data_IF_063184223191
#
_entry.id   IF_063184223191
#
_cell.length_a   1.000
_cell.length_b   1.000
_cell.length_c   1.000
_cell.angle_alpha   90.00
_cell.angle_beta   90.00
_cell.angle_gamma   90.00
#
_symmetry.space_group_name_H-M   'P 1'
#
loop_
_entity.id
_entity.type
_entity.pdbx_description
1 polymer ?
#
# COMPACT_ATOMS: atom_id res chain seq x y z
N UNK A 1 6.68 5.24 -9.70
CA UNK A 1 8.46 5.06 -10.29
C UNK A 1 8.27 4.08 -11.86
N UNK A 2 7.17 3.13 -11.39
CA UNK A 2 7.02 2.32 -12.70
C UNK A 2 7.13 2.96 -14.15
N UNK A 3 6.87 4.18 -14.24
CA UNK A 3 7.18 4.87 -16.08
C UNK A 3 8.62 5.05 -15.93
N UNK A 4 9.52 5.14 -14.94
CA UNK A 4 11.02 5.41 -14.92
C UNK A 4 11.83 4.43 -15.52
N UNK A 5 11.07 3.46 -14.80
CA UNK A 5 11.71 1.95 -15.08
C UNK A 5 11.43 1.09 -16.70
N UNK A 6 10.21 1.90 -17.26
CA UNK A 6 10.11 1.50 -18.72
C UNK A 6 11.04 2.30 -19.64
N UNK A 7 11.05 3.62 -19.10
CA UNK A 7 12.02 4.08 -19.90
C UNK A 7 13.10 4.11 -19.93
N UNK A 8 14.13 3.63 -18.59
CA UNK A 8 15.26 3.37 -18.57
C UNK A 8 14.99 2.13 -19.18
N UNK A 9 14.15 0.72 -19.70
CA UNK A 9 14.44 -0.92 -20.38
C UNK A 9 14.25 -0.57 -21.91
N UNK A 10 13.98 0.81 -22.19
CA UNK A 10 14.29 1.31 -23.76
C UNK A 10 15.48 1.68 -23.97
N UNK A 11 16.18 2.15 -23.09
CA UNK A 11 18.27 2.48 -23.29
C UNK A 11 18.83 1.00 -23.08
N UNK A 12 20.03 1.39 -24.10
CA UNK A 12 21.06 0.01 -24.01
C UNK A 12 20.73 -1.17 -24.74
N UNK A 13 19.61 -1.44 -25.37
CA UNK A 13 19.40 -2.66 -26.07
C UNK A 13 20.36 -2.95 -27.53
N UNK A 14 21.48 -2.39 -27.66
CA UNK A 14 22.61 -2.10 -28.30
C UNK A 14 24.34 -2.72 -27.58
N UNK A 15 25.10 -3.39 -28.89
CA UNK A 15 26.23 -3.80 -27.77
C UNK A 15 27.41 -2.41 -27.25
N UNK A 16 26.68 -1.09 -27.24
CA UNK A 16 27.45 -0.24 -26.49
C UNK A 16 26.96 0.35 -25.49
N UNK A 17 27.95 1.07 -24.50
CA UNK A 17 27.67 1.53 -23.63
C UNK A 17 26.32 2.57 -23.67
N UNK A 18 25.51 2.97 -23.23
CA UNK A 18 24.27 3.55 -23.16
C UNK A 18 24.18 4.10 -21.70
N UNK A 19 23.32 5.31 -21.43
CA UNK A 19 23.28 6.24 -20.09
C UNK A 19 21.76 6.66 -20.03
N UNK A 20 21.23 6.42 -18.91
CA UNK A 20 20.08 6.64 -19.11
C UNK A 20 19.97 8.21 -17.87
N UNK A 21 19.82 10.04 -17.89
CA UNK A 21 20.06 10.85 -17.21
C UNK A 21 18.19 11.20 -16.73
N UNK A 22 18.07 11.47 -15.64
CA UNK A 22 16.75 11.66 -14.90
C UNK A 22 16.91 13.06 -13.80
N UNK A 23 16.45 14.32 -14.83
CA UNK A 23 16.29 15.34 -14.19
C UNK A 23 14.81 15.68 -13.30
N UNK A 24 14.74 15.67 -12.22
CA UNK A 24 13.50 15.95 -11.48
C UNK A 24 13.50 18.05 -11.85
N UNK A 25 11.61 18.31 -12.26
CA UNK A 25 11.59 19.00 -12.39
C UNK A 25 11.26 20.51 -11.11
N UNK A 26 11.44 19.48 -10.09
CA UNK A 26 10.91 20.09 -8.72
C UNK A 26 11.50 19.17 -7.86
N UNK A 27 12.54 19.87 -6.87
CA UNK A 27 13.60 19.12 -5.46
C UNK A 27 12.56 19.12 -4.18
N UNK A 28 12.72 18.17 -3.89
CA UNK A 28 12.28 17.72 -2.68
C UNK A 28 12.96 16.37 -1.91
N UNK A 29 12.44 16.22 -0.61
CA UNK A 29 13.35 14.99 0.13
C UNK A 29 12.60 13.41 -0.05
N UNK A 30 11.42 14.16 -0.74
CA UNK A 30 10.47 12.68 -1.18
C UNK A 30 11.32 12.17 -2.46
N UNK A 31 11.23 13.09 -3.42
CA UNK A 31 11.92 12.74 -4.83
C UNK A 31 13.20 12.31 -4.84
N UNK A 32 14.34 12.98 -3.78
CA UNK A 32 15.83 12.81 -3.96
C UNK A 32 15.67 11.14 -3.06
N UNK A 33 14.87 10.84 -2.38
CA UNK A 33 15.18 9.71 -2.28
C UNK A 33 14.17 8.50 -3.06
N UNK A 34 13.52 8.60 -3.88
CA UNK A 34 12.91 8.07 -5.20
C UNK A 34 14.08 7.71 -6.15
N UNK A 35 14.61 9.06 -6.79
CA UNK A 35 15.36 8.89 -7.58
C UNK A 35 16.66 7.94 -7.12
N UNK A 36 17.06 7.99 -5.89
CA UNK A 36 17.80 7.26 -5.10
C UNK A 36 17.91 6.02 -5.01
N UNK A 37 16.57 5.62 -4.85
CA UNK A 37 16.56 3.82 -5.04
C UNK A 37 16.39 3.71 -6.81
N UNK A 38 15.55 4.77 -7.52
CA UNK A 38 15.48 4.44 -8.61
C UNK A 38 17.12 3.95 -9.33
N UNK A 39 18.37 5.20 -9.15
CA UNK A 39 19.47 4.66 -9.17
C UNK A 39 20.12 3.43 -8.96
N UNK A 40 19.99 2.81 -7.82
CA UNK A 40 20.36 1.64 -6.93
C UNK A 40 20.11 0.81 -7.66
N UNK A 41 18.28 0.24 -7.56
CA UNK A 41 17.66 -0.90 -7.93
C UNK A 41 17.17 -0.70 -9.21
N UNK A 42 17.49 -2.21 -9.50
CA UNK A 42 17.69 -2.44 -11.54
C UNK A 42 16.20 -2.93 -11.32
N UNK A 43 15.84 -4.16 -10.55
CA UNK A 43 15.05 -5.04 -10.53
C UNK A 43 13.70 -4.17 -10.28
N UNK A 44 12.47 -4.53 -11.14
CA UNK A 44 11.43 -3.65 -11.51
C UNK A 44 10.14 -3.86 -10.32
N UNK A 45 10.53 -5.57 -9.61
CA UNK A 45 9.15 -5.92 -7.66
C UNK A 45 10.08 -4.90 -6.82
N UNK A 46 11.44 -5.13 -6.63
CA UNK A 46 11.74 -4.11 -5.50
C UNK A 46 11.64 -2.43 -6.14
N UNK A 47 11.86 -2.46 -6.91
CA UNK A 47 11.34 -0.82 -7.15
C UNK A 47 10.01 -0.39 -6.96
N UNK A 48 9.08 -0.99 -7.14
CA UNK A 48 7.75 -1.23 -7.14
C UNK A 48 7.54 -1.47 -5.71
N UNK A 49 8.29 -2.18 -4.36
CA UNK A 49 8.03 -2.42 -3.61
C UNK A 49 8.19 -1.04 -2.50
N UNK A 50 9.61 -0.65 -3.09
CA UNK A 50 10.00 0.38 -2.28
C UNK A 50 8.70 2.10 -3.07
N UNK A 51 8.66 1.93 -4.05
CA UNK A 51 7.57 3.36 -4.43
C UNK A 51 6.18 3.13 -3.93
N UNK A 52 5.76 1.80 -3.31
CA UNK A 52 4.98 1.45 -2.26
C UNK A 52 5.02 1.98 -0.93
N UNK A 53 6.16 1.69 -0.66
CA UNK A 53 6.44 2.28 1.02
C UNK A 53 6.76 3.49 1.37
N UNK A 54 7.52 3.84 0.13
CA UNK A 54 7.46 6.05 -0.24
C UNK A 54 5.89 6.45 0.07
N UNK A 55 5.22 5.91 -1.32
CA UNK A 55 3.48 6.48 -1.43
C UNK A 55 3.20 6.28 -0.58
N UNK A 56 3.29 5.41 0.32
CA UNK A 56 2.24 4.44 1.06
C UNK A 56 1.22 3.92 -0.10
N UNK A 57 0.43 3.03 0.54
CA UNK A 57 -0.53 2.19 0.13
C UNK A 57 -1.62 2.96 -0.95
N UNK A 58 -1.54 4.57 -0.47
CA UNK A 58 -2.36 5.11 -1.96
C UNK A 58 -4.02 4.68 -1.11
N UNK A 59 -5.03 5.50 -1.26
CA UNK A 59 -6.65 5.07 -1.37
C UNK A 59 -6.60 3.96 -2.18
N UNK A 60 -6.92 2.66 -2.38
CA UNK A 60 -7.33 2.26 -3.20
C UNK A 60 -8.41 2.26 -3.94
N UNK A 61 -9.10 3.31 -3.42
CA UNK A 61 -10.08 3.99 -4.41
C UNK A 61 -10.75 5.14 -3.88
N UNK A 62 -9.94 6.55 -5.18
CA UNK A 62 -10.02 7.96 -4.54
C UNK A 62 -11.30 8.64 -3.56
N UNK A 63 -11.72 8.25 -2.99
CA UNK A 63 -12.17 9.92 -2.08
C UNK A 63 -11.75 9.49 -0.70
N UNK A 64 -11.26 10.85 -1.37
CA UNK A 64 -10.84 12.01 0.14
C UNK A 64 -12.56 12.61 0.14
N UNK A 65 -13.32 11.56 1.28
CA UNK A 65 -14.43 12.18 1.61
C UNK A 65 -14.20 12.19 3.19
N UNK A 66 -13.74 13.46 3.42
CA UNK A 66 -14.38 13.75 5.00
C UNK A 66 -15.26 13.31 5.36
N UNK A 67 -15.40 12.50 6.37
CA UNK A 67 -16.50 11.35 6.86
C UNK A 67 -16.30 10.57 7.30
N UNK A 68 -15.51 9.20 6.85
CA UNK A 68 -15.04 8.35 7.26
C UNK A 68 -13.62 8.25 8.37
N UNK A 69 -14.41 7.62 9.35
CA UNK A 69 -13.12 7.20 10.71
C UNK A 69 -12.10 6.88 9.56
N UNK A 70 -10.64 6.95 9.35
CA UNK A 70 -9.77 6.25 9.27
C UNK A 70 -9.70 4.83 9.85
N UNK A 71 -9.92 3.78 9.45
CA UNK A 71 -9.84 2.57 10.03
C UNK A 71 -8.33 1.76 9.68
N UNK A 72 -7.49 2.21 10.31
CA UNK A 72 -6.22 2.79 10.45
C UNK A 72 -5.90 1.57 9.60
N UNK A 73 -5.62 1.80 8.08
CA UNK A 73 -4.94 0.28 6.72
C UNK A 73 -3.94 0.46 7.43
N UNK A 74 -3.28 0.75 8.28
CA UNK A 74 -1.73 0.30 9.09
C UNK A 74 -2.09 -1.09 9.09
N UNK A 75 -3.47 -0.76 9.66
CA UNK A 75 -3.36 -2.48 10.84
C UNK A 75 -3.94 -3.64 9.74
N UNK A 76 -4.03 -3.55 8.48
CA UNK A 76 -4.23 -5.27 7.68
C UNK A 76 -2.90 -4.83 6.90
N UNK A 77 -2.04 -4.21 6.74
CA UNK A 77 -0.84 -4.49 6.57
C UNK A 77 0.41 -5.17 7.68
N UNK A 78 -0.07 -5.08 8.54
CA UNK A 78 0.65 -6.00 9.51
C UNK A 78 0.34 -7.10 10.14
N UNK A 79 0.85 -8.16 9.04
CA UNK A 79 0.17 -9.90 9.67
C UNK A 79 0.39 -10.03 10.86
N UNK A 80 1.05 -9.78 11.63
CA UNK A 80 1.55 -10.39 12.89
C UNK A 80 0.14 -9.67 13.71
N UNK A 81 -0.24 -8.60 13.97
CA UNK A 81 -0.84 -7.82 14.30
C UNK A 81 -2.68 -8.31 14.15
N UNK A 82 -3.25 -8.57 12.83
CA UNK A 82 -4.19 -8.98 12.10
C UNK A 82 -4.13 -10.34 12.66
N UNK A 83 -3.29 -11.48 12.74
CA UNK A 83 -3.08 -12.74 13.65
C UNK A 83 -3.27 -12.67 14.85
N UNK A 84 -2.81 -11.86 15.51
CA UNK A 84 -3.31 -11.30 17.20
C UNK A 84 -4.18 -11.11 17.28
N UNK A 85 -4.61 -10.34 17.14
CA UNK A 85 -6.51 -9.89 16.99
C UNK A 85 -7.23 -10.77 16.43
N UNK A 86 -6.76 -12.07 15.69
CA UNK A 86 -7.75 -12.93 15.01
C UNK A 86 -8.06 -13.76 16.30
N UNK A 87 -6.98 -14.24 17.06
CA UNK A 87 -6.31 -15.36 17.56
C UNK A 87 -7.23 -14.40 18.98
N UNK A 88 -7.32 -13.36 19.44
CA UNK A 88 -8.06 -12.95 20.88
C UNK A 88 -9.48 -12.66 20.71
N UNK A 89 -9.58 -12.15 19.37
CA UNK A 89 -11.29 -12.41 18.93
C UNK A 89 -12.13 -13.60 19.23
N UNK A 90 -11.45 -15.14 19.07
CA UNK A 90 -12.01 -15.84 18.83
C UNK A 90 -11.67 -16.68 20.37
N UNK A 91 -10.97 -15.86 21.25
CA UNK A 91 -10.65 -16.47 22.86
C UNK A 91 -12.20 -15.78 23.40
N UNK A 92 -11.63 -14.58 23.15
CA UNK A 92 -13.11 -13.77 23.77
C UNK A 92 -14.76 -13.99 23.20
N UNK A 93 -14.90 -14.73 22.02
CA UNK A 93 -15.86 -15.00 21.22
C UNK A 93 -15.62 -16.26 20.78
N UNK A 94 -16.19 -17.03 21.31
CA UNK A 94 -15.74 -18.94 20.65
C UNK A 94 -16.89 -19.37 20.36
N UNK A 95 -18.51 -18.64 20.39
CA UNK A 95 -19.77 -19.02 20.17
C UNK A 95 -20.36 -17.77 19.74
N UNK A 96 -19.84 -16.98 18.77
CA UNK A 96 -20.97 -15.79 18.36
C UNK A 96 -22.41 -16.02 18.22
N UNK A 97 -23.12 -17.13 18.03
CA UNK A 97 -24.17 -17.06 18.66
C UNK A 97 -24.89 -16.88 20.49
N UNK A 98 -23.53 -16.84 21.24
CA UNK A 98 -24.32 -16.24 22.19
C UNK A 98 -24.47 -14.65 22.34
N UNK A 99 -23.78 -13.96 21.11
CA UNK A 99 -24.14 -12.64 21.24
C UNK A 99 -24.61 -11.98 20.38
N UNK A 100 -25.98 -12.37 20.54
CA UNK A 100 -26.89 -11.25 19.59
C UNK A 100 -26.99 -9.83 19.34
N UNK A 101 -26.21 -9.22 20.05
CA UNK A 101 -26.20 -7.85 20.30
C UNK A 101 -24.80 -7.30 19.15
N UNK A 102 -24.22 -8.05 19.31
CA UNK A 102 -22.74 -8.30 19.04
C UNK A 102 -23.11 -8.71 17.22
N UNK A 103 -23.65 -10.07 17.15
CA UNK A 103 -23.81 -10.05 15.60
C UNK A 103 -24.70 -9.12 14.91
N UNK A 104 -25.72 -7.99 15.90
CA UNK A 104 -26.47 -7.24 14.76
C UNK A 104 -25.78 -5.82 14.65
N UNK A 105 -24.99 -5.87 15.53
CA UNK A 105 -23.68 -4.43 14.84
C UNK A 105 -22.73 -4.98 13.99
N UNK A 106 -22.22 -6.19 13.56
CA UNK A 106 -21.24 -7.13 12.99
C UNK A 106 -22.24 -6.87 11.62
N UNK A 107 -23.42 -7.00 11.71
CA UNK A 107 -24.25 -7.14 10.49
C UNK A 107 -24.34 -5.77 9.75
N UNK A 108 -24.27 -4.72 10.80
CA UNK A 108 -24.40 -3.33 10.22
C UNK A 108 -23.22 -2.56 10.21
N UNK A 109 -22.49 -3.19 10.52
CA UNK A 109 -20.80 -2.89 10.12
C UNK A 109 -20.64 -3.51 8.72
N UNK A 110 -20.40 -4.64 8.49
CA UNK A 110 -20.30 -5.45 7.11
C UNK A 110 -21.63 -4.52 5.91
N UNK A 111 -22.86 -4.22 6.32
CA UNK A 111 -23.64 -3.60 5.51
C UNK A 111 -23.11 -2.37 5.02
N UNK A 112 -22.28 -1.50 6.26
CA UNK A 112 -21.59 0.01 5.78
C UNK A 112 -20.61 0.09 5.06
N UNK A 113 -19.75 -1.49 5.21
CA UNK A 113 -18.55 -1.67 4.29
C UNK A 113 -18.41 -2.11 3.08
N UNK A 114 -19.84 -2.76 2.82
CA UNK A 114 -20.24 -3.53 0.98
C UNK A 114 -21.09 -2.63 0.53
N UNK A 115 -20.89 -1.24 0.75
CA UNK A 115 -21.16 -0.26 -0.63
C UNK A 115 -19.93 0.04 -1.36
N UNK A 116 -19.73 -1.00 -2.29
CA UNK A 116 -19.53 -0.69 -3.12
C UNK A 116 -20.48 -0.58 -4.52
#
# INVERSE_FOLDING_TARGET
MASLHQFRGRVGRGGHQSFCLVFPQVWGALIQTRLLAFQKINNGFELAEIDLKLRGPGELGGIRQSGIPDLKMASLSDIILLRETREAARESFPNLKDYPSLQNKLKEFIKMSHLE
#
